data_IF_404412153955
#
_entry.id   IF_404412153955
#
_cell.length_a   1.000
_cell.length_b   1.000
_cell.length_c   1.000
_cell.angle_alpha   90.00
_cell.angle_beta   90.00
_cell.angle_gamma   90.00
#
_symmetry.space_group_name_H-M   'P 1'
#
loop_
_entity.id
_entity.type
_entity.pdbx_description
1 polymer ?
#
# COMPACT_ATOMS: atom_id res chain seq x y z
N UNK A 1 2.58 -22.96 -15.96
CA UNK A 1 3.05 -21.26 -15.61
C UNK A 1 1.38 -20.59 -15.54
N UNK A 2 1.42 -20.02 -14.27
CA UNK A 2 -0.18 -18.70 -14.57
C UNK A 2 -0.24 -17.92 -15.28
N UNK A 3 -0.66 -17.55 -16.15
CA UNK A 3 -0.77 -16.49 -17.40
C UNK A 3 -1.13 -14.84 -16.79
N UNK A 4 -0.20 -14.80 -16.03
CA UNK A 4 -0.61 -13.02 -15.15
C UNK A 4 -1.01 -12.30 -15.76
N UNK A 5 -2.25 -11.67 -15.44
CA UNK A 5 -3.01 -10.87 -16.49
C UNK A 5 -2.07 -9.59 -16.20
N UNK A 6 -2.00 -9.08 -17.46
CA UNK A 6 -1.58 -7.74 -17.50
C UNK A 6 -2.37 -6.52 -16.77
N UNK A 7 -1.38 -5.88 -16.23
CA UNK A 7 -1.79 -4.89 -15.25
C UNK A 7 -1.88 -3.41 -15.87
N UNK A 8 -3.21 -3.11 -16.45
CA UNK A 8 -3.77 -1.86 -16.59
C UNK A 8 -4.56 -0.42 -16.31
N UNK A 9 -4.68 -1.17 -15.11
CA UNK A 9 -5.11 -0.25 -13.71
C UNK A 9 -4.52 -0.77 -12.39
N UNK A 10 -4.41 0.48 -11.63
CA UNK A 10 -4.32 -0.29 -10.17
C UNK A 10 -5.23 -1.04 -9.47
N UNK A 11 -6.50 -1.07 -10.26
CA UNK A 11 -7.71 -2.18 -9.74
C UNK A 11 -6.77 -3.72 -9.68
N UNK A 12 -5.80 -3.78 -10.88
CA UNK A 12 -5.47 -5.12 -11.39
C UNK A 12 -4.07 -5.41 -10.18
N UNK A 13 -3.85 -4.72 -9.20
CA UNK A 13 -2.89 -4.77 -8.21
C UNK A 13 -3.43 -5.71 -6.94
N UNK A 14 -2.83 -6.82 -6.76
CA UNK A 14 -3.71 -7.32 -5.53
C UNK A 14 -3.14 -6.89 -4.52
N UNK A 15 -2.31 -6.27 -4.21
CA UNK A 15 -1.76 -5.03 -3.09
C UNK A 15 -3.05 -4.22 -2.50
N UNK A 16 -3.59 -3.58 -3.50
CA UNK A 16 -4.47 -2.78 -3.96
C UNK A 16 -5.69 -3.39 -3.58
N UNK A 17 -6.40 -4.40 -3.61
CA UNK A 17 -7.39 -5.05 -3.96
C UNK A 17 -7.31 -5.34 -2.25
N UNK A 18 -6.01 -5.97 -1.69
CA UNK A 18 -6.33 -5.90 -0.38
C UNK A 18 -6.08 -5.25 0.71
N UNK A 19 -5.40 -3.94 0.27
CA UNK A 19 -5.41 -2.74 1.50
C UNK A 19 -6.51 -2.45 1.15
N UNK A 20 -7.36 -2.29 0.10
CA UNK A 20 -8.78 -1.43 0.32
C UNK A 20 -9.94 -2.30 1.05
N UNK A 21 -10.01 -3.65 1.27
CA UNK A 21 -10.64 -4.24 1.69
C UNK A 21 -10.44 -4.24 2.83
N UNK A 22 -9.05 -4.10 3.41
CA UNK A 22 -8.50 -4.24 5.06
C UNK A 22 -9.03 -2.90 5.68
N UNK A 23 -8.40 -1.64 5.00
CA UNK A 23 -9.17 -0.30 5.40
C UNK A 23 -10.53 -0.43 5.87
N UNK A 24 -11.46 -0.66 4.52
CA UNK A 24 -12.91 -1.15 5.09
C UNK A 24 -13.01 -2.02 6.23
N UNK A 25 -12.92 -3.01 6.47
CA UNK A 25 -12.49 -3.83 7.98
C UNK A 25 -11.93 -3.06 9.18
N UNK A 26 -11.02 -2.22 8.89
CA UNK A 26 -10.88 -1.39 9.76
C UNK A 26 -11.43 -0.02 10.01
N UNK A 27 -12.19 0.20 8.85
CA UNK A 27 -12.84 1.41 9.53
C UNK A 27 -14.39 1.16 10.02
N UNK A 28 -15.01 0.26 9.51
CA UNK A 28 -15.92 -0.80 9.68
C UNK A 28 -16.69 -0.92 11.08
N UNK A 29 -14.90 -1.72 11.52
CA UNK A 29 -14.82 -3.05 12.34
C UNK A 29 -14.31 -2.35 14.11
N UNK A 30 -13.02 -1.96 13.26
CA UNK A 30 -12.25 -1.55 14.50
C UNK A 30 -12.74 -0.07 15.09
N UNK A 31 -12.56 1.20 14.14
CA UNK A 31 -12.54 2.82 14.75
C UNK A 31 -14.16 2.94 15.10
N UNK A 32 -15.59 2.60 14.69
CA UNK A 32 -16.17 2.51 15.56
C UNK A 32 -16.50 2.26 17.11
N UNK A 33 -15.66 0.70 17.49
CA UNK A 33 -15.73 0.24 18.49
C UNK A 33 -14.54 0.81 19.43
N UNK A 34 -13.82 1.70 19.03
CA UNK A 34 -12.58 2.01 19.89
C UNK A 34 -13.51 3.20 21.25
N UNK A 35 -13.25 3.65 22.53
CA UNK A 35 -13.55 4.28 23.32
C UNK A 35 -13.58 5.58 22.65
N UNK A 36 -14.83 6.43 23.43
CA UNK A 36 -14.80 8.18 22.91
C UNK A 36 -13.62 9.06 23.07
N UNK A 37 -12.70 8.38 24.41
CA UNK A 37 -11.38 9.11 24.62
C UNK A 37 -10.55 9.09 23.31
N UNK A 38 -10.39 8.14 22.69
CA UNK A 38 -9.98 7.88 21.90
C UNK A 38 -9.81 8.98 20.45
N UNK A 39 -10.88 9.87 20.20
CA UNK A 39 -11.62 10.04 19.54
C UNK A 39 -10.49 11.30 18.40
N UNK A 40 -9.91 12.23 18.78
CA UNK A 40 -8.72 12.44 18.24
C UNK A 40 -7.10 11.94 18.73
N UNK A 41 -7.00 10.55 19.05
CA UNK A 41 -6.04 9.61 19.31
C UNK A 41 -6.19 8.67 18.12
N UNK A 42 -6.36 7.38 19.00
CA UNK A 42 -6.20 6.03 17.71
C UNK A 42 -7.29 6.02 16.45
N UNK A 43 -8.41 6.88 16.95
CA UNK A 43 -9.77 6.70 15.99
C UNK A 43 -9.38 7.40 14.54
N UNK A 44 -8.76 8.16 14.96
CA UNK A 44 -8.27 9.59 14.10
C UNK A 44 -6.73 8.68 13.79
N UNK A 45 -5.77 8.84 13.75
CA UNK A 45 -5.16 8.21 13.32
C UNK A 45 -4.98 6.58 12.48
N UNK A 46 -6.00 5.68 12.90
CA UNK A 46 -6.36 4.24 12.11
C UNK A 46 -7.14 4.95 10.96
N UNK A 47 -7.95 5.80 11.06
CA UNK A 47 -8.72 6.08 10.26
C UNK A 47 -7.61 6.85 8.99
N UNK A 48 -7.12 7.61 9.34
CA UNK A 48 -6.22 8.53 8.27
C UNK A 48 -5.27 7.65 7.51
N UNK A 49 -4.61 6.55 8.05
CA UNK A 49 -3.55 5.56 7.71
C UNK A 49 -3.81 4.78 7.12
N UNK A 50 -5.05 3.73 7.68
CA UNK A 50 -6.01 2.75 6.76
C UNK A 50 -5.92 3.28 5.31
N UNK A 51 -6.62 4.33 5.01
CA UNK A 51 -7.75 4.93 4.10
C UNK A 51 -6.44 5.25 3.39
N UNK A 52 -5.00 5.85 3.86
CA UNK A 52 -4.21 6.34 3.31
C UNK A 52 -3.54 5.33 2.26
N UNK A 53 -2.87 3.84 2.28
CA UNK A 53 -2.80 3.04 1.97
C UNK A 53 -2.97 2.79 0.67
N UNK A 54 -4.53 2.64 -0.04
CA UNK A 54 -4.96 2.09 -1.04
C UNK A 54 -5.29 3.52 -2.03
N UNK A 55 -5.06 4.43 -1.31
CA UNK A 55 -5.34 5.98 -1.64
C UNK A 55 -4.10 6.18 -2.48
N UNK A 56 -2.59 6.12 -1.51
CA UNK A 56 -1.62 6.13 -2.12
C UNK A 56 -0.88 5.38 -3.49
N UNK A 57 -1.17 4.19 -3.39
CA UNK A 57 -0.64 2.91 -4.48
C UNK A 57 -2.02 3.55 -6.00
N UNK A 58 -2.94 4.05 -5.38
CA UNK A 58 -3.65 4.54 -6.40
C UNK A 58 -3.21 5.57 -7.64
N UNK A 59 -2.74 6.50 -6.76
CA UNK A 59 -2.12 7.59 -6.94
C UNK A 59 -0.67 8.27 -7.26
N UNK A 60 0.00 6.71 -6.80
CA UNK A 60 1.31 6.23 -7.05
C UNK A 60 1.21 5.54 -8.69
N UNK A 61 0.21 4.92 -8.89
CA UNK A 61 0.37 4.21 -10.09
C UNK A 61 -0.32 5.04 -11.07
N UNK A 62 -0.81 6.69 -11.23
CA UNK A 62 -1.06 7.04 -11.86
C UNK A 62 0.21 8.18 -12.49
N UNK A 63 0.86 7.97 -11.44
CA UNK A 63 2.75 8.87 -11.67
C UNK A 63 3.66 7.80 -12.16
N UNK A 64 3.35 6.71 -12.40
CA UNK A 64 4.25 5.10 -12.65
C UNK A 64 4.79 5.68 -13.99
N UNK A 65 4.21 6.39 -14.99
CA UNK A 65 5.58 7.08 -16.16
C UNK A 65 7.08 7.70 -15.83
N UNK A 66 6.56 8.26 -14.17
CA UNK A 66 7.85 8.73 -13.73
C UNK A 66 8.54 7.61 -12.49
N UNK A 67 9.65 7.33 -13.10
CA UNK A 67 10.86 6.39 -11.90
C UNK A 67 10.70 6.65 -10.27
N UNK A 68 11.06 7.90 -10.23
CA UNK A 68 10.57 8.54 -8.97
C UNK A 68 9.56 8.64 -8.15
N UNK A 69 8.83 8.88 -8.96
CA UNK A 69 7.09 9.57 -8.30
C UNK A 69 6.33 8.04 -7.82
N UNK A 70 5.97 6.91 -8.74
CA UNK A 70 5.49 5.66 -8.72
C UNK A 70 6.46 5.41 -6.70
N UNK A 71 7.57 5.42 -6.58
CA UNK A 71 8.28 5.12 -6.25
C UNK A 71 7.85 5.38 -4.58
N UNK A 72 8.17 6.60 -4.48
CA UNK A 72 7.98 7.70 -3.00
C UNK A 72 6.70 7.20 -2.89
N UNK A 73 5.24 7.07 -3.77
CA UNK A 73 4.07 6.70 -3.17
C UNK A 73 4.07 5.26 -2.64
N UNK A 74 4.97 4.21 -3.23
CA UNK A 74 5.05 2.99 -2.55
C UNK A 74 5.38 3.03 -0.82
N UNK A 75 7.06 3.97 -1.11
CA UNK A 75 7.82 4.11 0.51
C UNK A 75 6.83 4.60 1.27
N UNK A 76 5.69 5.38 0.88
CA UNK A 76 4.66 6.63 1.75
C UNK A 76 3.55 5.79 2.06
N UNK A 77 3.35 4.23 1.22
CA UNK A 77 2.10 3.39 1.76
C UNK A 77 2.41 2.79 2.61
N UNK A 78 3.81 2.17 2.44
CA UNK A 78 4.57 1.39 3.59
C UNK A 78 4.48 2.06 4.60
N UNK A 79 4.78 3.08 5.02
CA UNK A 79 4.66 4.43 6.06
C UNK A 79 3.38 3.78 6.86
N UNK A 80 2.29 4.00 6.11
CA UNK A 80 0.85 4.20 6.67
C UNK A 80 0.46 2.45 6.72
N UNK A 81 0.76 1.79 6.13
CA UNK A 81 0.69 0.64 6.31
C UNK A 81 1.20 -0.02 8.01
N UNK A 82 2.18 0.54 8.07
CA UNK A 82 3.49 0.22 9.37
C UNK A 82 2.77 0.77 10.56
N UNK A 83 1.96 2.17 10.27
CA UNK A 83 1.85 2.84 11.14
C UNK A 83 -0.09 2.60 11.44
N UNK A 84 -0.75 1.74 10.72
CA UNK A 84 -1.89 1.26 10.51
C UNK A 84 -1.87 -0.11 11.42
N UNK A 85 -0.97 -1.27 11.20
CA UNK A 85 -0.29 -2.13 12.25
C UNK A 85 0.01 -1.72 13.83
N UNK A 86 1.14 -0.80 13.66
CA UNK A 86 1.10 -0.78 15.25
C UNK A 86 -0.06 -0.24 15.69
N UNK A 87 -1.31 0.75 15.10
CA UNK A 87 -1.97 0.67 16.19
C UNK A 87 -3.09 -0.29 16.08
N UNK A 88 -2.80 -1.56 14.99
CA UNK A 88 -3.80 -2.16 15.57
C UNK A 88 -3.88 -3.15 16.64
N UNK A 89 -2.25 -3.29 16.86
CA UNK A 89 -1.87 -3.45 18.19
C UNK A 89 -1.89 -3.25 19.56
N UNK A 90 -1.92 -1.66 18.79
CA UNK A 90 -2.37 -1.11 19.99
C UNK A 90 -4.05 -1.31 20.62
N UNK A 91 -5.19 -1.33 19.86
CA UNK A 91 -6.03 -1.78 19.86
C UNK A 91 -6.24 -3.11 20.42
N UNK A 92 -5.74 -4.03 19.99
CA UNK A 92 -5.34 -5.74 20.85
C UNK A 92 -5.13 -5.15 22.14
N UNK A 93 -4.17 -4.57 22.87
CA UNK A 93 -3.26 -4.59 24.02
C UNK A 93 -3.94 -4.05 24.82
N UNK A 94 -4.26 -2.58 24.16
CA UNK A 94 -5.29 -1.65 25.11
C UNK A 94 -6.70 -2.02 25.32
N UNK A 95 -7.10 -2.08 24.44
CA UNK A 95 -8.47 -1.98 24.48
C UNK A 95 -9.06 -3.61 23.87
N UNK A 96 -9.02 -4.29 25.02
CA UNK A 96 -9.04 -5.93 24.94
C UNK A 96 -10.80 -6.19 25.61
N UNK A 97 -11.11 -4.92 25.76
CA UNK A 97 -12.65 -5.21 26.30
C UNK A 97 -13.37 -4.54 24.86
N UNK A 98 -13.42 -3.75 24.07
CA UNK A 98 -13.67 -3.03 23.28
C UNK A 98 -13.77 -3.88 21.66
N UNK A 99 -12.35 -4.63 21.41
CA UNK A 99 -12.13 -5.30 20.22
C UNK A 99 -11.79 -6.47 20.70
N UNK A 100 -12.15 -7.06 19.58
CA UNK A 100 -12.10 -8.85 19.34
C UNK A 100 -10.91 -9.22 19.10
N UNK A 101 -9.64 -10.00 19.77
CA UNK A 101 -8.34 -9.78 19.45
C UNK A 101 -8.18 -10.68 18.35
N UNK A 102 -9.17 -11.23 18.20
CA UNK A 102 -9.21 -12.49 16.44
C UNK A 102 -9.07 -11.22 15.25
N UNK A 103 -9.81 -10.83 15.59
CA UNK A 103 -9.87 -9.58 14.79
C UNK A 103 -8.64 -8.73 14.13
N UNK A 104 -8.53 -8.17 15.43
CA UNK A 104 -6.81 -7.26 15.29
C UNK A 104 -5.89 -8.77 14.73
N UNK A 105 -5.78 -9.65 15.37
CA UNK A 105 -4.67 -10.15 15.08
C UNK A 105 -4.34 -10.64 13.32
N UNK A 106 -6.49 -10.88 12.86
CA UNK A 106 -6.24 -11.19 11.35
C UNK A 106 -6.31 -9.61 10.63
N UNK A 107 -6.49 -8.65 11.09
CA UNK A 107 -5.81 -7.79 10.02
C UNK A 107 -4.23 -7.08 10.17
N UNK A 108 -3.79 -7.38 12.11
CA UNK A 108 -2.64 -7.07 11.57
C UNK A 108 -1.47 -8.32 10.14
N UNK A 109 -2.05 -9.64 10.26
CA UNK A 109 -1.45 -10.54 9.43
C UNK A 109 -1.63 -10.13 7.62
N UNK A 110 -3.46 -9.27 7.80
CA UNK A 110 -3.47 -8.73 6.06
C UNK A 110 -2.27 -7.47 6.19
N UNK A 111 -2.64 -6.47 7.14
CA UNK A 111 -1.12 -5.88 6.67
C UNK A 111 0.43 -5.90 6.66
N UNK A 112 0.43 -7.08 7.04
CA UNK A 112 1.76 -7.25 6.88
C UNK A 112 1.89 -8.20 5.51
N UNK A 113 0.91 -9.11 5.22
CA UNK A 113 0.71 -9.59 3.46
C UNK A 113 1.07 -8.03 2.79
N UNK A 114 -0.09 -7.20 3.21
CA UNK A 114 0.18 -5.73 2.28
C UNK A 114 1.68 -5.06 2.10
N UNK A 115 2.30 -5.09 3.32
CA UNK A 115 3.54 -4.58 3.46
C UNK A 115 4.54 -5.05 2.59
N UNK A 116 4.51 -6.49 2.89
CA UNK A 116 5.08 -7.56 1.79
C UNK A 116 4.46 -7.69 0.01
N UNK A 117 3.77 -7.16 -0.09
CA UNK A 117 3.13 -6.81 -1.61
C UNK A 117 3.59 -5.96 -2.07
N UNK A 118 3.77 -4.64 -1.36
CA UNK A 118 4.54 -3.25 -1.41
C UNK A 118 5.87 -3.58 -1.98
N UNK A 119 6.48 -4.02 -1.09
CA UNK A 119 7.84 -3.96 -0.77
C UNK A 119 8.24 -5.10 -2.79
N UNK A 120 7.55 -6.30 -2.89
CA UNK A 120 7.48 -7.12 -3.99
C UNK A 120 7.51 -5.88 -5.43
N UNK A 121 6.08 -5.07 -5.09
CA UNK A 121 5.53 -4.28 -6.33
C UNK A 121 6.91 -3.34 -6.80
N UNK A 122 7.43 -2.48 -5.30
CA UNK A 122 8.69 -1.61 -5.50
C UNK A 122 9.44 -2.11 -6.01
N UNK A 123 10.01 -3.53 -5.48
CA UNK A 123 10.73 -3.83 -6.45
C UNK A 123 10.73 -4.49 -7.75
N UNK A 124 9.68 -4.67 -8.26
CA UNK A 124 9.18 -4.88 -9.86
C UNK A 124 9.13 -3.91 -10.65
N UNK A 125 8.80 -3.10 -10.33
CA UNK A 125 8.64 -1.43 -10.54
C UNK A 125 10.21 -0.97 -10.81
N UNK A 126 10.87 -1.03 -10.07
CA UNK A 126 12.26 -0.55 -9.63
C UNK A 126 13.17 -1.38 -10.98
N UNK A 127 12.93 -2.57 -11.51
CA UNK A 127 13.56 -3.44 -12.28
C UNK A 127 12.98 -2.80 -13.92
N UNK A 128 11.77 -3.03 -13.47
CA UNK A 128 10.90 -2.22 -14.76
C UNK A 128 11.57 -0.96 -15.55
N UNK A 129 11.42 -0.01 -14.43
CA UNK A 129 11.68 1.24 -15.18
C UNK A 129 12.95 1.05 -15.53
N UNK A 130 14.33 0.78 -15.01
CA UNK A 130 15.34 0.91 -15.50
C UNK A 130 15.66 0.32 -16.95
N UNK A 131 14.95 -0.87 -17.06
CA UNK A 131 15.46 -1.47 -18.26
C UNK A 131 14.41 -0.59 -19.17
N UNK A 132 13.48 0.24 -18.63
CA UNK A 132 12.81 0.60 -19.95
C UNK A 132 13.71 2.40 -20.25
N UNK A 133 14.46 2.35 -19.20
CA UNK A 133 15.24 4.18 -19.48
C UNK A 133 16.93 3.66 -19.72
N UNK A 134 16.76 2.37 -20.09
CA UNK A 134 18.06 1.89 -20.95
C UNK A 134 17.95 2.05 -22.44
N UNK A 135 16.59 1.34 -22.68
CA UNK A 135 16.27 1.12 -24.20
C UNK A 135 16.03 2.41 -24.58
N UNK A 136 15.52 3.66 -23.91
CA UNK A 136 15.25 4.82 -24.58
C UNK A 136 16.26 5.44 -24.87
N UNK A 137 17.66 5.04 -23.71
CA UNK A 137 19.05 5.67 -24.22
C UNK A 137 19.83 5.10 -25.66
N UNK A 138 19.39 3.75 -25.01
CA UNK A 138 20.28 3.04 -27.00
C UNK A 138 19.07 3.57 -27.85
N UNK A 139 17.98 3.63 -27.92
CA UNK A 139 17.03 4.39 -29.40
C UNK A 139 17.85 5.65 -29.50
N UNK A 140 17.79 6.55 -28.46
CA UNK A 140 18.48 7.77 -28.61
C UNK A 140 19.58 8.01 -29.27
N UNK A 141 21.06 7.00 -28.90
CA UNK A 141 22.18 6.97 -29.54
C UNK A 141 22.50 6.39 -30.61
N UNK A 142 21.25 5.39 -31.37
CA UNK A 142 21.25 5.01 -33.08
C UNK A 142 20.41 6.13 -33.64
N UNK A 143 20.13 6.63 -32.90
CA UNK A 143 18.95 7.93 -33.81
C UNK A 143 19.93 8.82 -34.40
N UNK A 144 20.83 9.45 -33.36
CA UNK A 144 22.28 10.07 -33.11
C UNK A 144 23.32 10.20 -34.55
N UNK A 145 23.38 8.58 -34.15
CA UNK A 145 24.47 7.68 -34.86
C UNK A 145 24.25 7.49 -36.51
N UNK A 146 23.26 8.03 -37.01
CA UNK A 146 22.74 8.06 -38.69
C UNK A 146 23.50 9.36 -38.87
N UNK A 147 23.87 9.47 -40.14
CA UNK A 147 24.39 10.01 -40.76
C UNK A 147 23.65 11.35 -41.49
#
# INVERSE_FOLDING_TARGET
MENKKPIRSYHDLDVYQNAYKASVLVMTKIVPNLPESEKYDLKDQLSRSSKAVPRLIAEGFAKKHQRLGFQKYLDDAMGESNETQVGLCQCKDIYPTYMAADLCSHLIDEYDKISKQLFNLELAWNKFSRIKTLDSRQLEDTRRAKP
#
